data_IF_669999173534
#
_entry.id   IF_669999173534
#
_cell.length_a   1.000
_cell.length_b   1.000
_cell.length_c   1.000
_cell.angle_alpha   90.00
_cell.angle_beta   90.00
_cell.angle_gamma   90.00
#
_symmetry.space_group_name_H-M   'P 1'
#
loop_
_entity.id
_entity.type
_entity.pdbx_description
1 polymer ?
#
# COMPACT_ATOMS: atom_id res chain seq x y z
N UNK A 1 67.74 1.63 30.16
CA UNK A 1 66.95 0.03 31.78
C UNK A 1 66.51 -0.56 30.29
N UNK A 2 67.23 -1.84 30.91
CA UNK A 2 66.66 -3.25 30.68
C UNK A 2 65.22 -3.83 31.11
N UNK A 3 64.24 -4.84 30.85
CA UNK A 3 64.20 -5.79 29.34
C UNK A 3 62.71 -5.65 29.78
N UNK A 4 62.02 -6.46 28.18
CA UNK A 4 62.04 -8.05 28.44
C UNK A 4 60.83 -8.57 27.22
N UNK A 5 60.89 -9.81 26.67
CA UNK A 5 60.69 -11.52 26.55
C UNK A 5 59.36 -11.16 26.67
N UNK A 6 58.51 -11.72 25.82
CA UNK A 6 58.60 -13.52 25.49
C UNK A 6 57.84 -13.72 24.18
N UNK A 7 58.37 -14.41 23.12
CA UNK A 7 58.28 -15.49 22.75
C UNK A 7 56.74 -16.63 23.11
N UNK A 8 56.33 -17.79 22.28
CA UNK A 8 56.50 -17.64 21.04
C UNK A 8 55.71 -19.49 20.76
N UNK A 9 55.68 -19.43 19.58
CA UNK A 9 54.90 -21.17 19.57
C UNK A 9 53.81 -20.87 18.27
N UNK A 10 54.15 -21.50 16.94
CA UNK A 10 54.99 -22.30 16.30
C UNK A 10 53.39 -23.58 15.64
N UNK A 11 52.97 -23.43 14.95
CA UNK A 11 52.89 -24.56 13.61
C UNK A 11 52.31 -25.88 13.56
N UNK A 12 51.58 -25.94 12.84
CA UNK A 12 51.39 -26.82 11.26
C UNK A 12 51.08 -28.32 12.06
N UNK A 13 49.92 -28.97 11.52
CA UNK A 13 50.14 -30.43 10.91
C UNK A 13 48.46 -31.02 10.96
N UNK A 14 47.86 -31.42 9.91
CA UNK A 14 47.98 -32.62 9.11
C UNK A 14 46.67 -33.37 9.19
N UNK A 15 46.00 -34.48 8.78
CA UNK A 15 45.58 -35.58 8.22
C UNK A 15 44.43 -35.91 8.95
N UNK A 16 43.37 -36.10 7.75
CA UNK A 16 42.16 -36.97 7.08
C UNK A 16 41.81 -38.53 8.74
N UNK A 17 40.73 -38.82 8.38
CA UNK A 17 40.33 -40.21 8.35
C UNK A 17 39.10 -39.99 8.57
N UNK A 18 37.99 -40.69 7.67
CA UNK A 18 36.32 -41.82 7.86
C UNK A 18 35.59 -42.08 8.61
N UNK A 19 34.74 -42.46 8.13
CA UNK A 19 32.95 -43.18 8.43
C UNK A 19 32.25 -43.07 9.17
N UNK A 20 30.95 -42.99 9.08
CA UNK A 20 30.13 -43.17 9.19
C UNK A 20 28.53 -43.56 9.98
N UNK A 21 27.80 -43.36 10.01
CA UNK A 21 26.59 -44.16 9.09
C UNK A 21 25.07 -43.61 9.73
N UNK A 22 24.08 -43.98 8.56
CA UNK A 22 22.99 -44.39 9.16
C UNK A 22 21.85 -43.13 8.99
N UNK A 23 20.74 -42.88 8.20
CA UNK A 23 19.51 -43.09 8.29
C UNK A 23 18.50 -43.16 7.35
N UNK A 24 18.26 -43.79 6.39
CA UNK A 24 16.78 -43.63 5.24
C UNK A 24 15.51 -42.88 5.42
N UNK A 25 14.63 -43.05 4.48
CA UNK A 25 13.83 -43.86 3.58
C UNK A 25 13.77 -43.31 1.93
N UNK A 26 14.30 -44.72 1.42
CA UNK A 26 13.13 -45.20 0.34
C UNK A 26 12.04 -44.36 -0.38
N UNK A 27 11.98 -44.44 -1.69
CA UNK A 27 11.35 -44.00 -2.71
C UNK A 27 10.17 -45.30 -2.73
N UNK A 28 9.19 -45.04 -2.67
CA UNK A 28 7.95 -45.74 -3.58
C UNK A 28 7.03 -45.21 -4.81
N UNK A 29 6.97 -45.49 -5.91
CA UNK A 29 6.16 -44.92 -6.84
C UNK A 29 4.63 -46.21 -6.43
N UNK A 30 3.72 -45.62 -6.81
CA UNK A 30 2.31 -46.66 -7.20
C UNK A 30 1.05 -45.63 -7.84
N UNK A 31 0.63 -45.88 -8.97
CA UNK A 31 -0.70 -46.20 -9.37
C UNK A 31 -1.29 -44.81 -9.30
N UNK A 32 -1.78 -44.43 -10.82
CA UNK A 32 -2.93 -43.88 -11.25
C UNK A 32 -4.30 -44.88 -10.93
N UNK A 33 -5.30 -43.98 -10.52
CA UNK A 33 -6.90 -44.24 -11.19
C UNK A 33 -7.59 -42.84 -11.68
N UNK A 34 -7.73 -43.12 -12.33
CA UNK A 34 -8.71 -41.70 -12.63
C UNK A 34 -9.94 -42.41 -12.58
N UNK A 35 -10.74 -40.97 -12.08
CA UNK A 35 -12.32 -40.31 -12.51
C UNK A 35 -12.70 -39.05 -11.79
N UNK A 36 -12.65 -37.85 -12.35
CA UNK A 36 -13.40 -36.70 -12.02
C UNK A 36 -13.74 -36.69 -13.40
N UNK A 37 -15.00 -37.07 -13.71
CA UNK A 37 -15.92 -36.71 -14.94
C UNK A 37 -16.99 -35.83 -14.42
N UNK A 38 -15.99 -34.23 -15.07
CA UNK A 38 -17.01 -32.78 -15.01
C UNK A 38 -18.02 -33.18 -16.09
N UNK A 39 -19.34 -33.44 -15.85
CA UNK A 39 -20.44 -33.02 -16.85
C UNK A 39 -20.35 -32.16 -17.53
N UNK A 40 -20.10 -31.50 -18.64
CA UNK A 40 -20.44 -30.54 -19.67
C UNK A 40 -22.37 -31.12 -20.10
N UNK A 41 -22.95 -29.96 -19.53
CA UNK A 41 -23.96 -29.51 -20.15
C UNK A 41 -24.94 -28.51 -20.06
N UNK A 42 -24.64 -27.26 -21.21
CA UNK A 42 -25.44 -26.60 -21.69
C UNK A 42 -26.32 -26.01 -21.03
N UNK A 43 -26.09 -24.77 -21.14
CA UNK A 43 -26.84 -23.66 -21.68
C UNK A 43 -28.31 -23.28 -21.36
N UNK A 44 -28.44 -21.55 -21.46
CA UNK A 44 -29.89 -21.13 -21.64
C UNK A 44 -30.69 -21.05 -20.33
N UNK A 45 -30.42 -19.80 -19.40
CA UNK A 45 -31.62 -18.86 -19.57
C UNK A 45 -31.43 -17.52 -18.96
N UNK A 46 -31.13 -16.05 -20.10
CA UNK A 46 -30.96 -15.02 -19.36
C UNK A 46 -32.91 -14.55 -20.06
N UNK A 47 -33.30 -13.53 -19.36
CA UNK A 47 -34.37 -13.24 -17.90
C UNK A 47 -35.52 -13.34 -17.95
N UNK A 48 -36.51 -12.93 -17.80
CA UNK A 48 -37.87 -12.98 -17.60
C UNK A 48 -37.63 -11.31 -17.49
N UNK A 49 -37.74 -10.72 -18.20
CA UNK A 49 -38.73 -9.05 -18.75
C UNK A 49 -40.52 -9.49 -17.82
N UNK A 50 -39.99 -8.69 -16.44
CA UNK A 50 -41.72 -8.51 -15.94
C UNK A 50 -41.79 -7.11 -16.57
N UNK A 51 -42.98 -7.28 -17.93
CA UNK A 51 -43.39 -5.85 -18.13
C UNK A 51 -44.25 -5.38 -16.88
N UNK A 52 -43.42 -4.10 -16.49
CA UNK A 52 -44.45 -3.09 -15.47
C UNK A 52 -45.14 -2.38 -16.40
N UNK A 53 -46.24 -1.92 -16.01
CA UNK A 53 -47.16 -0.76 -17.34
C UNK A 53 -46.91 0.47 -16.77
N UNK A 54 -47.05 0.78 -18.08
CA UNK A 54 -46.76 2.55 -18.21
C UNK A 54 -47.78 2.97 -17.26
N UNK A 55 -47.63 3.62 -16.61
CA UNK A 55 -48.52 4.58 -15.67
C UNK A 55 -48.01 6.21 -15.94
N UNK A 56 -49.15 7.16 -16.15
CA UNK A 56 -48.88 8.23 -17.11
C UNK A 56 -48.68 9.43 -16.25
N UNK A 57 -47.99 9.85 -17.56
CA UNK A 57 -46.76 11.01 -17.40
C UNK A 57 -47.93 12.10 -16.75
N UNK A 58 -47.60 12.73 -15.54
CA UNK A 58 -48.02 13.72 -15.04
C UNK A 58 -47.35 14.78 -16.05
N UNK A 59 -48.23 16.15 -16.13
CA UNK A 59 -47.92 17.37 -16.61
C UNK A 59 -46.36 17.79 -15.91
N UNK A 60 -45.10 18.28 -16.24
CA UNK A 60 -44.08 18.67 -15.12
C UNK A 60 -44.51 20.28 -15.45
N UNK A 61 -44.58 20.37 -13.86
CA UNK A 61 -44.40 21.67 -13.05
C UNK A 61 -42.79 22.42 -13.78
N UNK A 62 -42.95 23.45 -14.71
CA UNK A 62 -41.73 24.24 -14.69
C UNK A 62 -40.95 24.13 -13.64
N UNK A 63 -39.80 24.15 -13.49
CA UNK A 63 -38.82 24.79 -12.49
C UNK A 63 -38.76 26.47 -12.52
N UNK A 64 -38.61 27.11 -10.91
CA UNK A 64 -38.58 28.54 -10.96
C UNK A 64 -37.24 29.20 -12.04
N UNK A 65 -37.41 30.38 -12.01
CA UNK A 65 -36.14 30.63 -12.55
C UNK A 65 -35.38 31.13 -11.45
N UNK A 66 -33.97 31.06 -11.67
CA UNK A 66 -33.13 31.31 -10.83
C UNK A 66 -33.29 32.96 -10.64
N UNK A 67 -32.48 32.87 -8.83
CA UNK A 67 -32.54 34.52 -8.46
C UNK A 67 -31.96 35.19 -9.18
N UNK A 68 -31.91 36.06 -10.08
CA UNK A 68 -31.34 37.28 -10.38
C UNK A 68 -30.39 37.98 -9.57
N UNK A 69 -29.28 37.65 -9.81
CA UNK A 69 -28.18 38.36 -8.68
C UNK A 69 -28.37 39.54 -9.20
N UNK A 70 -28.62 40.80 -8.55
CA UNK A 70 -28.27 42.25 -8.94
C UNK A 70 -26.87 42.44 -8.80
N UNK A 71 -25.88 42.52 -9.69
CA UNK A 71 -24.56 43.13 -9.98
C UNK A 71 -24.63 43.93 -9.57
N UNK A 72 -24.87 44.68 -8.23
CA UNK A 72 -24.17 46.08 -7.91
C UNK A 72 -22.91 45.72 -7.44
N UNK A 73 -22.02 46.76 -8.55
CA UNK A 73 -20.60 46.70 -8.07
C UNK A 73 -20.24 48.13 -7.00
N UNK A 74 -19.83 47.22 -6.14
CA UNK A 74 -18.98 48.85 -5.21
C UNK A 74 -18.64 48.02 -4.11
N UNK A 75 -17.29 48.19 -4.25
CA UNK A 75 -15.59 48.26 -3.65
C UNK A 75 -15.73 47.34 -1.91
N UNK A 76 -15.32 46.46 -2.26
CA UNK A 76 -14.27 46.03 -0.63
C UNK A 76 -13.42 45.24 -1.26
N UNK A 77 -11.72 45.96 -1.35
CA UNK A 77 -10.87 45.03 -1.62
C UNK A 77 -10.65 44.14 -0.34
N UNK A 78 -11.15 42.86 -0.46
CA UNK A 78 -11.31 41.66 0.33
C UNK A 78 -9.89 41.05 -0.34
N UNK A 79 -8.75 40.85 0.05
CA UNK A 79 -8.06 40.01 0.01
C UNK A 79 -8.16 38.72 0.22
N UNK A 80 -9.28 37.78 -0.86
CA UNK A 80 -9.89 36.60 -0.57
C UNK A 80 -8.12 35.51 -0.74
N UNK A 81 -7.07 35.92 0.08
CA UNK A 81 -6.66 34.33 0.03
C UNK A 81 -7.20 33.20 1.00
N UNK A 82 -8.11 32.29 0.59
CA UNK A 82 -8.75 31.52 1.30
C UNK A 82 -7.61 30.70 2.08
N UNK A 83 -7.56 31.03 3.75
CA UNK A 83 -6.63 30.07 4.53
C UNK A 83 -6.91 28.90 4.06
N UNK A 84 -5.30 28.28 3.77
CA UNK A 84 -5.31 26.30 3.62
C UNK A 84 -6.05 25.80 4.59
N UNK A 85 -7.50 25.54 4.73
CA UNK A 85 -8.50 24.86 5.76
C UNK A 85 -8.77 23.64 5.10
N UNK A 86 -8.31 23.30 3.54
CA UNK A 86 -8.53 22.22 3.11
C UNK A 86 -7.77 20.97 2.74
N UNK A 87 -6.41 21.59 2.68
CA UNK A 87 -5.52 20.66 2.47
C UNK A 87 -5.34 19.57 3.62
N UNK A 88 -6.11 19.38 4.36
CA UNK A 88 -6.06 18.48 5.45
C UNK A 88 -7.12 17.01 5.36
N UNK A 89 -8.14 17.77 4.26
CA UNK A 89 -9.13 16.59 3.65
C UNK A 89 -8.78 16.42 2.59
N UNK A 90 -7.94 16.36 1.56
CA UNK A 90 -7.19 15.78 0.86
C UNK A 90 -6.14 14.81 0.84
N UNK A 91 -6.31 14.87 2.62
CA UNK A 91 -4.83 13.22 2.15
C UNK A 91 -5.97 11.57 3.20
N UNK A 92 -6.53 10.96 2.33
CA UNK A 92 -7.33 10.27 2.37
C UNK A 92 -6.90 9.03 3.46
N UNK A 93 -5.36 9.13 3.41
CA UNK A 93 -4.81 7.85 4.40
C UNK A 93 -4.14 8.92 5.46
N UNK A 94 -4.33 9.22 7.06
CA UNK A 94 -3.46 10.19 7.49
C UNK A 94 -2.77 8.48 8.31
N UNK A 95 -1.93 8.29 8.99
CA UNK A 95 -1.04 7.41 9.79
C UNK A 95 -0.06 8.26 10.49
N UNK A 96 0.04 8.30 12.09
CA UNK A 96 1.14 8.74 13.41
C UNK A 96 2.12 6.96 12.82
N UNK A 97 3.57 7.35 12.42
CA UNK A 97 4.48 6.33 12.43
C UNK A 97 4.89 5.68 13.75
N UNK A 98 4.63 4.19 13.94
CA UNK A 98 5.04 3.69 15.43
C UNK A 98 6.79 3.32 15.12
N UNK A 99 7.37 3.44 16.35
CA UNK A 99 8.51 2.69 16.13
C UNK A 99 8.70 1.47 15.32
N UNK A 100 7.58 0.64 15.21
CA UNK A 100 7.85 -0.73 14.02
C UNK A 100 7.57 -0.37 12.68
N UNK A 101 7.24 1.11 12.43
CA UNK A 101 7.21 1.40 11.03
C UNK A 101 8.48 2.01 10.59
N UNK A 102 9.64 2.83 11.85
CA UNK A 102 10.62 3.04 11.01
C UNK A 102 11.84 2.44 12.18
N UNK A 103 11.62 0.94 12.53
CA UNK A 103 13.10 0.76 13.75
C UNK A 103 13.57 -0.66 13.59
N UNK A 104 13.21 -1.35 12.21
CA UNK A 104 13.69 -2.55 11.68
C UNK A 104 12.83 -3.33 11.12
N UNK A 105 11.50 -3.36 11.37
CA UNK A 105 10.72 -4.53 10.40
C UNK A 105 10.52 -3.71 8.86
N UNK A 106 11.50 -2.95 8.61
CA UNK A 106 11.80 -2.58 7.59
C UNK A 106 10.28 -2.35 6.15
N UNK A 107 9.11 -1.56 6.94
CA UNK A 107 7.62 -1.81 6.65
C UNK A 107 6.70 -0.91 7.01
N UNK A 108 6.03 -0.30 6.27
CA UNK A 108 5.10 0.76 6.72
C UNK A 108 3.74 -0.06 7.05
N UNK A 109 3.05 -0.46 8.48
CA UNK A 109 1.48 -0.89 8.16
C UNK A 109 0.37 0.17 8.29
N UNK A 110 0.04 -0.47 7.16
CA UNK A 110 -1.57 0.31 6.59
C UNK A 110 -2.95 -0.27 7.19
N UNK A 111 -3.79 0.78 7.93
CA UNK A 111 -5.26 0.41 8.22
C UNK A 111 -5.71 -0.26 6.71
N UNK A 112 -5.77 -1.77 7.37
CA UNK A 112 -6.62 -2.67 6.51
C UNK A 112 -8.19 -1.82 5.31
N UNK A 113 -9.16 -1.19 6.14
CA UNK A 113 -10.13 -0.37 5.89
C UNK A 113 -9.73 0.58 4.55
N UNK A 114 -8.73 1.70 5.02
CA UNK A 114 -8.51 2.94 4.28
C UNK A 114 -7.44 1.96 2.59
N UNK A 115 -6.61 1.08 3.22
CA UNK A 115 -5.75 0.55 1.69
C UNK A 115 -7.16 -0.16 0.82
N UNK A 116 -7.86 -0.72 1.41
CA UNK A 116 -9.27 -0.96 0.45
C UNK A 116 -9.68 -0.41 -0.09
N UNK A 117 -10.41 1.03 0.30
CA UNK A 117 -11.22 1.86 0.11
C UNK A 117 -10.23 3.31 -0.79
N UNK A 118 -9.29 3.20 -0.66
CA UNK A 118 -8.52 4.29 -1.71
C UNK A 118 -7.58 3.87 -2.27
N UNK A 119 -7.01 2.88 -2.17
CA UNK A 119 -5.79 2.20 -3.11
C UNK A 119 -6.11 0.55 -4.06
N UNK A 120 -7.21 0.20 -3.11
CA UNK A 120 -7.65 -1.49 -4.13
C UNK A 120 -8.13 -1.16 -4.71
N UNK A 121 -9.08 0.27 -4.87
CA UNK A 121 -10.12 0.77 -6.18
C UNK A 121 -9.99 0.43 -7.14
N UNK A 122 -8.04 1.52 -6.92
CA UNK A 122 -6.83 1.26 -8.39
C UNK A 122 -6.45 0.42 -8.85
N UNK A 123 -5.99 -0.99 -7.97
CA UNK A 123 -5.01 -1.52 -8.56
C UNK A 123 -5.87 -2.83 -7.85
N UNK A 124 -5.31 -3.80 -9.12
CA UNK A 124 -5.48 -5.01 -9.09
C UNK A 124 -4.19 -5.94 -8.09
N UNK A 125 -3.88 -6.68 -6.81
CA UNK A 125 -3.22 -7.13 -6.12
C UNK A 125 -3.14 -8.70 -6.47
N UNK A 126 -2.32 -9.18 -6.48
CA UNK A 126 -1.74 -10.37 -7.01
C UNK A 126 -1.25 -10.90 -4.93
N UNK A 127 -1.07 -12.41 -5.12
CA UNK A 127 -0.74 -13.05 -3.93
C UNK A 127 0.37 -12.38 -3.90
N UNK A 128 1.60 -12.00 -4.66
CA UNK A 128 2.88 -12.08 -4.80
C UNK A 128 3.11 -10.11 -3.57
N UNK A 129 1.51 -9.68 -4.21
CA UNK A 129 1.41 -7.94 -3.85
C UNK A 129 1.90 -7.47 -5.03
N UNK A 130 1.68 -5.94 -4.88
CA UNK A 130 1.76 -4.89 -6.14
C UNK A 130 2.39 -4.13 -6.01
N UNK A 131 3.46 -3.51 -7.05
CA UNK A 131 4.41 -2.45 -6.79
C UNK A 131 3.52 -0.96 -7.33
N UNK A 132 3.74 0.00 -6.42
CA UNK A 132 3.14 1.38 -6.15
C UNK A 132 4.00 2.31 -6.76
N UNK A 133 3.70 3.25 -7.74
CA UNK A 133 4.56 4.38 -7.66
C UNK A 133 3.68 5.55 -6.71
N UNK A 134 5.48 5.99 -6.10
CA UNK A 134 4.89 6.81 -4.91
C UNK A 134 5.38 8.00 -5.22
N UNK A 135 4.44 9.12 -5.25
CA UNK A 135 5.19 10.92 -5.58
C UNK A 135 5.39 11.31 -4.35
N UNK A 136 6.54 11.40 -3.78
CA UNK A 136 6.66 12.57 -2.15
C UNK A 136 6.87 13.66 -2.45
N UNK A 137 5.51 14.38 -2.63
CA UNK A 137 5.09 15.84 -2.93
C UNK A 137 5.99 16.90 -2.00
N UNK A 138 6.55 16.61 -1.04
CA UNK A 138 7.60 18.00 -0.54
C UNK A 138 8.77 17.54 -1.12
N UNK A 139 9.31 16.54 -1.70
CA UNK A 139 10.54 16.66 -2.48
C UNK A 139 10.73 16.08 -3.90
N UNK A 140 9.85 16.59 -4.41
CA UNK A 140 9.41 16.26 -5.98
C UNK A 140 9.87 14.66 -6.22
N UNK A 141 9.86 13.84 -5.88
CA UNK A 141 10.61 12.67 -6.30
C UNK A 141 9.49 11.17 -6.00
N UNK A 142 9.80 10.49 -7.36
CA UNK A 142 9.17 9.10 -7.66
C UNK A 142 9.62 8.23 -7.08
N UNK A 143 9.03 7.67 -6.39
CA UNK A 143 9.78 5.89 -5.84
C UNK A 143 9.04 5.13 -5.79
N UNK A 144 9.25 3.72 -5.96
CA UNK A 144 8.48 2.42 -6.04
C UNK A 144 8.93 1.68 -4.92
N UNK A 145 7.91 1.25 -4.11
CA UNK A 145 7.39 0.90 -3.07
C UNK A 145 6.37 -0.57 -3.77
N UNK A 146 6.42 -1.53 -2.70
CA UNK A 146 5.80 -2.99 -3.05
C UNK A 146 4.61 -3.33 -1.77
N UNK A 147 3.50 -3.06 -1.83
CA UNK A 147 2.33 -3.56 -1.65
C UNK A 147 2.32 -4.69 -1.10
N UNK A 148 2.34 -5.17 -0.16
CA UNK A 148 1.61 -6.44 0.46
C UNK A 148 0.51 -6.86 1.11
N UNK A 149 -0.22 -7.64 1.28
CA UNK A 149 -1.41 -8.45 2.11
C UNK A 149 -0.72 -9.41 2.90
N UNK A 150 -0.64 -9.01 4.31
CA UNK A 150 -0.03 -10.01 5.38
C UNK A 150 -1.33 -11.29 5.43
N UNK A 151 -0.99 -12.13 6.42
CA UNK A 151 -1.77 -12.87 6.59
C UNK A 151 -2.88 -12.94 8.06
N UNK A 152 -2.71 -12.11 8.59
CA UNK A 152 -3.38 -11.01 9.20
C UNK A 152 -4.40 -10.20 8.44
N UNK A 153 -4.66 -10.45 7.47
CA UNK A 153 -5.41 -9.36 6.36
C UNK A 153 -4.92 -7.80 6.51
N UNK A 154 -4.03 -7.61 7.33
CA UNK A 154 -3.10 -5.95 6.68
C UNK A 154 -2.59 -5.30 5.99
N UNK A 155 -2.09 -4.51 5.69
CA UNK A 155 -1.33 -4.02 4.30
C UNK A 155 -0.22 -4.15 5.00
N UNK A 156 1.17 -3.75 3.95
CA UNK A 156 1.93 -3.81 4.49
C UNK A 156 3.17 -2.55 3.06
N UNK A 157 3.48 -1.71 3.47
CA UNK A 157 4.74 -1.18 2.03
C UNK A 157 5.90 -1.46 2.64
N UNK A 158 6.56 -2.85 2.04
CA UNK A 158 7.74 -3.35 2.26
C UNK A 158 9.05 -2.60 1.20
N UNK A 159 9.79 -3.06 0.89
CA UNK A 159 11.23 -2.96 0.08
C UNK A 159 11.53 -1.82 0.20
N UNK A 160 11.43 -0.82 -0.44
CA UNK A 160 12.23 1.15 -0.41
C UNK A 160 11.73 1.66 0.45
N UNK A 161 10.91 1.08 1.54
CA UNK A 161 10.05 1.92 2.72
C UNK A 161 11.06 3.12 3.26
N UNK A 162 11.78 1.79 4.00
CA UNK A 162 12.99 1.99 4.85
C UNK A 162 14.27 3.38 4.15
N UNK A 163 14.98 2.52 3.28
CA UNK A 163 16.25 3.53 2.49
C UNK A 163 15.30 4.59 1.80
N UNK A 164 14.54 4.88 0.99
CA UNK A 164 13.92 6.18 0.23
C UNK A 164 12.87 6.74 1.23
N UNK A 165 12.37 6.48 1.98
CA UNK A 165 11.61 6.96 2.59
C UNK A 165 12.08 7.61 4.02
N UNK A 166 12.11 5.88 5.01
CA UNK A 166 12.62 6.87 6.20
C UNK A 166 14.28 7.10 6.58
N UNK A 167 14.87 6.87 5.57
CA UNK A 167 16.65 7.26 5.85
C UNK A 167 16.52 8.33 5.15
N UNK A 168 15.92 8.88 4.27
CA UNK A 168 16.12 10.22 3.22
C UNK A 168 15.02 11.46 3.79
N UNK A 169 14.36 10.98 4.02
CA UNK A 169 13.41 12.36 4.75
C UNK A 169 13.39 12.18 6.12
N UNK A 170 14.38 11.66 6.75
CA UNK A 170 14.41 11.47 8.21
C UNK A 170 13.31 11.10 9.08
N UNK A 171 12.26 10.06 8.64
CA UNK A 171 11.31 10.12 9.33
C UNK A 171 11.69 9.19 10.84
N UNK A 172 10.83 9.73 11.82
CA UNK A 172 11.11 9.51 13.37
C UNK A 172 9.67 8.45 13.75
N UNK A 173 9.77 8.06 15.03
CA UNK A 173 8.53 7.97 15.34
C UNK A 173 7.66 8.71 15.67
N UNK A 174 6.28 8.85 15.92
CA UNK A 174 5.26 9.82 15.94
C UNK A 174 5.00 11.11 14.90
N UNK A 175 5.83 10.81 13.92
CA UNK A 175 5.36 11.68 12.65
C UNK A 175 4.50 11.38 11.90
N UNK A 176 3.50 12.65 11.74
CA UNK A 176 2.65 11.97 11.00
C UNK A 176 2.38 12.13 9.54
N UNK A 177 2.38 11.29 8.43
CA UNK A 177 2.27 10.87 7.15
C UNK A 177 0.90 11.07 6.78
N UNK A 178 0.94 12.02 5.28
CA UNK A 178 -0.25 11.58 4.17
C UNK A 178 0.28 10.73 3.33
N UNK A 179 -1.14 10.15 2.57
CA UNK A 179 -1.45 9.23 1.66
C UNK A 179 -2.17 9.54 1.09
N UNK A 180 -2.65 9.66 -0.38
CA UNK A 180 -3.69 9.76 -1.37
C UNK A 180 -3.53 9.40 -2.72
N UNK A 181 -4.99 8.56 -2.85
CA UNK A 181 -4.15 8.48 -4.74
C UNK A 181 -4.49 9.24 -5.72
N UNK A 182 -3.69 9.45 -6.12
CA UNK A 182 -3.72 10.31 -7.64
C UNK A 182 -4.08 9.66 -8.90
N UNK A 183 -5.50 10.25 -8.82
CA UNK A 183 -6.07 9.24 -10.28
C UNK A 183 -5.73 10.00 -11.32
N UNK A 184 -5.09 11.27 -11.51
CA UNK A 184 -4.59 11.39 -13.02
C UNK A 184 -3.39 11.08 -13.25
N UNK A 185 -2.33 10.41 -12.31
CA UNK A 185 -1.05 9.90 -12.46
C UNK A 185 -0.91 8.25 -12.23
N UNK A 186 -2.36 7.77 -11.41
CA UNK A 186 -2.56 6.31 -11.16
C UNK A 186 -1.16 6.37 -10.23
N UNK A 187 -0.98 6.99 -9.52
CA UNK A 187 0.22 6.75 -8.35
C UNK A 187 -0.45 7.18 -7.11
N UNK A 188 0.50 6.99 -6.24
CA UNK A 188 0.46 7.22 -4.69
C UNK A 188 0.99 8.91 -4.16
N UNK A 189 0.50 9.60 -4.09
CA UNK A 189 0.91 10.56 -3.32
C UNK A 189 1.25 10.86 -1.92
N UNK A 190 2.46 10.94 -1.31
CA UNK A 190 2.91 10.82 -0.45
C UNK A 190 3.25 11.91 0.34
N UNK A 191 3.48 12.74 1.59
CA UNK A 191 3.80 13.91 2.60
C UNK A 191 3.92 13.81 3.99
N UNK A 192 4.77 14.46 4.20
CA UNK A 192 4.83 14.57 6.08
C UNK A 192 3.92 15.87 6.45
N UNK A 193 3.18 15.18 6.90
CA UNK A 193 2.19 16.28 7.41
C UNK A 193 2.24 16.78 8.56
N UNK A 194 2.85 16.07 9.67
CA UNK A 194 3.72 16.89 11.34
C UNK A 194 5.12 16.01 11.44
N UNK A 195 5.78 16.85 12.02
CA UNK A 195 6.94 15.72 13.31
C UNK A 195 6.48 15.53 14.14
N UNK A 196 6.93 14.16 14.70
CA UNK A 196 7.07 14.28 15.61
C UNK A 196 7.64 15.14 17.06
N UNK A 197 7.10 15.28 18.07
CA UNK A 197 8.15 15.89 19.16
C UNK A 197 8.13 14.99 20.32
#
# INVERSE_FOLDING_TARGET
>A
MAPSSSCSISTLSDSAKHSSVSSTPTTTTTTLHQHMIFDETKADQEPAIKKRKRTAVRPRSSPPPPPTIDLDLNIGSGNWQQPAADDEDQWKIKKVLKKSDVDGSSRLLLGKLLVQEHILLHLVMGEAGVEVKVWDVDTGTEHMLLLKKWKSNSFVFVKNWMSVFVTRRDLEEKDEIGLRWNHANSRLDFTLLRKGN
#
